data_IF_235144362881
#
_entry.id   IF_235144362881
#
_cell.length_a   1.000
_cell.length_b   1.000
_cell.length_c   1.000
_cell.angle_alpha   90.00
_cell.angle_beta   90.00
_cell.angle_gamma   90.00
#
_symmetry.space_group_name_H-M   'P 1'
#
loop_
_entity.id
_entity.type
_entity.pdbx_description
1 polymer ?
#
# COMPACT_ATOMS: atom_id res chain seq x y z
N UNK A 1 -1.93 7.79 13.96
CA UNK A 1 -0.92 7.54 13.34
C UNK A 1 -0.74 7.65 11.90
N UNK A 2 0.01 8.61 11.80
CA UNK A 2 0.27 8.92 10.40
C UNK A 2 0.41 7.51 9.21
N UNK A 3 -0.06 7.05 8.48
CA UNK A 3 0.03 6.20 7.29
C UNK A 3 1.15 6.42 6.38
N UNK A 4 2.41 5.37 6.79
CA UNK A 4 3.35 5.72 5.91
C UNK A 4 3.08 5.38 4.49
N UNK A 5 3.87 6.27 3.50
CA UNK A 5 3.65 6.84 2.34
C UNK A 5 3.85 5.29 1.51
N UNK A 6 3.12 5.02 0.62
CA UNK A 6 3.93 3.80 -0.29
C UNK A 6 4.50 4.57 -1.64
N UNK A 7 5.92 4.65 -1.66
CA UNK A 7 6.60 4.88 -3.51
C UNK A 7 5.86 4.06 -4.44
N UNK A 8 5.81 4.52 -5.21
CA UNK A 8 5.83 3.38 -6.79
C UNK A 8 6.23 4.06 -7.37
N UNK A 9 7.19 3.23 -7.83
CA UNK A 9 8.52 3.33 -8.85
C UNK A 9 7.73 3.15 -10.72
N UNK A 10 8.12 3.94 -11.20
CA UNK A 10 8.10 3.47 -12.65
C UNK A 10 9.08 3.78 -13.23
N UNK A 11 9.27 3.06 -14.68
CA UNK A 11 10.22 3.52 -15.51
C UNK A 11 9.74 4.14 -16.82
N UNK A 12 10.34 5.83 -17.30
CA UNK A 12 10.12 5.84 -18.85
C UNK A 12 11.57 6.03 -19.64
N UNK A 13 11.31 5.89 -20.71
CA UNK A 13 12.66 5.51 -22.27
C UNK A 13 11.79 6.56 -22.85
N UNK A 14 12.65 7.06 -23.54
CA UNK A 14 12.74 7.65 -24.90
C UNK A 14 13.45 7.11 -25.90
N UNK A 15 13.35 6.80 -27.11
CA UNK A 15 13.84 5.38 -28.16
C UNK A 15 14.77 4.84 -27.20
N UNK A 16 14.49 3.85 -26.08
CA UNK A 16 15.52 3.13 -25.40
C UNK A 16 16.29 3.99 -24.83
N UNK A 17 16.22 5.05 -24.40
CA UNK A 17 17.80 5.99 -23.33
C UNK A 17 16.57 6.20 -22.75
N UNK A 18 17.00 6.22 -21.74
CA UNK A 18 16.64 7.05 -19.93
C UNK A 18 15.69 7.87 -20.42
N UNK A 19 14.81 8.97 -19.95
CA UNK A 19 14.02 9.76 -20.33
C UNK A 19 14.07 10.77 -19.04
N UNK A 20 14.96 11.53 -18.69
CA UNK A 20 15.73 12.24 -17.31
C UNK A 20 14.80 13.91 -17.59
N UNK A 21 15.19 14.18 -16.15
CA UNK A 21 14.77 15.89 -16.18
C UNK A 21 13.11 16.15 -16.41
N UNK A 22 12.13 15.22 -16.82
CA UNK A 22 10.80 15.59 -17.31
C UNK A 22 9.83 15.12 -16.14
N UNK A 23 9.94 15.21 -15.35
CA UNK A 23 8.99 15.06 -13.76
C UNK A 23 7.72 16.21 -14.25
N UNK A 24 8.27 17.65 -14.28
CA UNK A 24 6.98 18.49 -14.35
C UNK A 24 6.15 18.50 -16.01
N UNK A 25 6.83 17.40 -16.38
CA UNK A 25 5.81 17.32 -18.09
C UNK A 25 4.93 16.04 -17.62
N UNK A 26 4.95 15.34 -16.72
CA UNK A 26 4.48 14.23 -16.14
C UNK A 26 3.08 14.64 -15.34
N UNK A 27 2.12 13.55 -15.79
CA UNK A 27 0.80 14.12 -15.29
C UNK A 27 -0.14 12.66 -15.05
N UNK A 28 -1.00 12.59 -14.59
CA UNK A 28 -2.24 11.69 -14.41
C UNK A 28 -3.01 11.95 -15.48
N UNK A 29 -2.97 11.27 -16.80
CA UNK A 29 -4.07 10.94 -17.60
C UNK A 29 -5.88 10.70 -17.29
N UNK A 30 -5.40 9.86 -16.41
CA UNK A 30 -6.63 9.19 -15.46
C UNK A 30 -5.96 8.30 -14.05
N UNK A 31 -6.80 8.19 -13.05
CA UNK A 31 -6.64 7.73 -11.65
C UNK A 31 -8.23 7.79 -11.04
N UNK A 32 -8.20 6.54 -10.90
CA UNK A 32 -9.31 5.87 -10.55
C UNK A 32 -9.35 4.34 -9.33
N UNK A 33 -10.18 4.53 -8.61
CA UNK A 33 -10.53 3.39 -8.01
C UNK A 33 -10.86 2.07 -8.54
N UNK A 34 -10.89 1.05 -8.11
CA UNK A 34 -11.36 -0.43 -8.85
C UNK A 34 -12.78 -0.66 -9.26
N UNK A 35 -13.29 0.32 -8.48
CA UNK A 35 -14.89 0.48 -8.40
C UNK A 35 -15.38 1.47 -9.68
N UNK A 36 -14.37 2.19 -10.04
CA UNK A 36 -14.73 3.53 -11.16
C UNK A 36 -14.75 4.73 -10.66
N UNK A 37 -14.75 5.04 -9.01
CA UNK A 37 -14.44 6.34 -8.66
C UNK A 37 -13.58 7.52 -9.39
N UNK A 38 -13.84 8.69 -9.71
CA UNK A 38 -12.69 9.28 -10.04
C UNK A 38 -12.13 9.78 -9.10
N UNK A 39 -10.50 9.70 -9.19
CA UNK A 39 -9.28 10.29 -8.03
C UNK A 39 -8.55 11.01 -8.79
N UNK A 40 -8.79 11.68 -10.21
CA UNK A 40 -7.63 12.08 -10.89
C UNK A 40 -6.97 13.80 -10.33
N UNK A 41 -8.01 14.29 -9.86
CA UNK A 41 -8.47 15.94 -9.42
C UNK A 41 -7.50 15.62 -8.47
N UNK A 42 -7.08 14.69 -7.25
CA UNK A 42 -6.39 14.43 -6.00
C UNK A 42 -4.76 13.79 -6.47
N UNK A 43 -4.51 13.59 -7.94
CA UNK A 43 -3.59 12.57 -8.33
C UNK A 43 -2.20 13.06 -7.62
N UNK A 44 -1.50 12.31 -6.83
CA UNK A 44 -0.13 12.34 -6.52
C UNK A 44 0.66 13.17 -7.57
N UNK A 45 1.84 14.17 -6.90
CA UNK A 45 2.60 14.43 -7.82
C UNK A 45 3.90 13.73 -8.23
N UNK A 46 4.18 13.76 -9.56
CA UNK A 46 5.26 12.44 -10.00
C UNK A 46 6.72 13.34 -9.71
N UNK A 47 7.74 12.91 -9.07
CA UNK A 47 9.14 13.29 -9.04
C UNK A 47 9.85 12.07 -9.41
N UNK A 48 10.95 12.87 -9.86
CA UNK A 48 12.66 11.54 -10.64
C UNK A 48 13.16 11.55 -9.67
N UNK A 49 13.72 9.80 -9.41
CA UNK A 49 14.57 9.82 -9.04
C UNK A 49 16.01 9.12 -9.28
N UNK A 50 16.24 9.60 -10.46
CA UNK A 50 16.92 9.26 -11.48
C UNK A 50 17.19 8.50 -12.31
N UNK A 51 17.83 8.58 -13.67
CA UNK A 51 18.50 7.67 -14.68
C UNK A 51 17.02 6.59 -15.54
N UNK A 52 16.26 7.77 -15.66
CA UNK A 52 14.61 7.35 -16.11
C UNK A 52 13.94 6.96 -14.92
N UNK A 53 14.00 7.03 -13.73
CA UNK A 53 13.11 6.31 -12.60
C UNK A 53 12.22 7.29 -11.99
N UNK A 54 11.01 7.26 -12.00
CA UNK A 54 9.98 8.22 -11.34
C UNK A 54 9.78 7.80 -10.41
N UNK A 55 8.90 8.34 -9.22
CA UNK A 55 7.85 7.77 -8.53
C UNK A 55 6.80 9.03 -8.11
N UNK A 56 5.41 8.38 -7.67
CA UNK A 56 4.51 8.81 -6.96
C UNK A 56 4.51 8.35 -5.26
N UNK A 57 3.99 8.96 -4.90
CA UNK A 57 3.87 8.72 -3.34
C UNK A 57 2.20 8.24 -2.99
N UNK A 58 1.36 7.46 -2.48
CA UNK A 58 0.12 7.24 -1.94
C UNK A 58 0.15 7.03 -0.87
N UNK A 59 -0.87 7.35 -0.04
CA UNK A 59 -1.01 6.77 1.71
C UNK A 59 -2.52 6.13 1.82
N UNK A 60 -2.33 4.90 1.91
CA UNK A 60 -3.55 4.43 2.23
C UNK A 60 -4.38 4.98 3.73
N UNK A 61 -5.56 5.12 3.65
CA UNK A 61 -5.98 5.36 4.83
C UNK A 61 -6.01 6.91 5.17
N UNK A 62 -5.70 7.72 4.00
CA UNK A 62 -5.85 8.92 4.07
C UNK A 62 -6.82 9.32 2.78
N UNK A 63 -7.71 10.50 3.27
CA UNK A 63 -8.49 11.11 2.10
C UNK A 63 -7.70 11.90 1.16
N UNK A 64 -7.54 11.52 -0.40
CA UNK A 64 -8.74 10.84 -0.90
C UNK A 64 -8.47 9.17 -1.04
N UNK A 65 -7.25 8.61 -0.94
CA UNK A 65 -6.85 7.19 -1.02
C UNK A 65 -6.80 6.14 0.28
N UNK A 66 -8.31 6.52 0.72
CA UNK A 66 -8.48 5.61 2.03
C UNK A 66 -9.62 4.52 2.34
N UNK A 67 -9.87 4.40 0.55
CA UNK A 67 -10.05 2.80 0.61
C UNK A 67 -9.77 2.31 -1.24
N UNK A 68 -9.57 1.14 -1.18
CA UNK A 68 -9.94 0.21 -2.24
C UNK A 68 -8.98 0.52 -3.05
N UNK A 69 -8.40 -0.39 -4.08
CA UNK A 69 -7.13 -0.46 -4.93
C UNK A 69 -7.32 0.76 -6.19
N UNK A 70 -6.44 1.26 -6.56
CA UNK A 70 -6.39 2.33 -7.81
C UNK A 70 -5.38 1.58 -9.05
N UNK A 71 -6.44 2.40 -10.13
CA UNK A 71 -6.57 2.02 -11.63
C UNK A 71 -6.05 3.62 -12.16
N UNK A 72 -5.01 3.26 -13.26
CA UNK A 72 -4.52 4.79 -13.62
C UNK A 72 -3.81 4.71 -14.97
N UNK A 73 -3.52 5.71 -15.38
CA UNK A 73 -2.60 6.07 -16.70
C UNK A 73 -1.79 7.38 -16.71
N UNK A 74 -0.40 7.27 -16.33
CA UNK A 74 0.51 8.50 -16.03
C UNK A 74 0.79 8.59 -17.24
N UNK A 75 0.21 9.97 -18.11
CA UNK A 75 1.00 10.67 -19.01
C UNK A 75 2.33 11.06 -18.91
N UNK A 76 3.32 10.61 -19.30
CA UNK A 76 5.12 11.13 -19.38
C UNK A 76 4.86 12.25 -19.98
N UNK A 77 4.25 12.34 -21.33
CA UNK A 77 4.70 13.51 -21.69
C UNK A 77 3.33 14.32 -22.37
N UNK A 78 2.85 14.77 -21.40
CA UNK A 78 1.41 15.81 -21.35
C UNK A 78 1.63 16.46 -22.21
N UNK A 79 3.07 17.38 -22.14
CA UNK A 79 3.15 18.28 -22.82
C UNK A 79 3.56 18.28 -24.52
N UNK A 80 3.66 17.13 -24.62
CA UNK A 80 3.96 16.37 -25.94
C UNK A 80 5.83 16.79 -26.39
N UNK A 81 5.96 17.65 -25.59
CA UNK A 81 7.61 18.10 -25.74
C UNK A 81 8.82 17.14 -25.78
N UNK A 82 8.44 15.93 -25.48
CA UNK A 82 9.83 14.75 -25.34
C UNK A 82 9.52 14.01 -26.50
N UNK A 83 8.18 14.38 -27.47
CA UNK A 83 8.44 13.22 -28.88
C UNK A 83 7.88 11.73 -28.22
N UNK A 84 7.32 11.41 -26.74
CA UNK A 84 7.37 9.71 -26.54
C UNK A 84 6.64 9.31 -28.00
N UNK A 85 6.74 8.18 -28.05
CA UNK A 85 5.78 7.02 -28.88
C UNK A 85 4.71 6.65 -27.75
N UNK A 86 3.50 6.62 -28.45
CA UNK A 86 2.25 6.18 -27.82
C UNK A 86 2.48 5.08 -26.64
N UNK A 87 3.32 3.84 -26.96
CA UNK A 87 3.75 2.76 -26.43
C UNK A 87 4.73 3.50 -25.14
N UNK A 88 5.40 4.26 -24.77
CA UNK A 88 6.56 5.32 -24.07
C UNK A 88 5.60 6.25 -23.20
N UNK A 89 4.69 6.66 -23.88
CA UNK A 89 3.91 7.61 -23.05
C UNK A 89 3.10 7.55 -21.83
N UNK A 90 2.40 6.20 -22.20
CA UNK A 90 1.07 6.34 -21.27
C UNK A 90 1.61 4.77 -20.86
N UNK A 91 2.01 5.19 -19.72
CA UNK A 91 2.47 4.26 -18.31
C UNK A 91 1.42 3.38 -17.39
N UNK A 92 0.43 2.50 -17.88
CA UNK A 92 -0.25 1.97 -17.30
C UNK A 92 0.30 1.51 -15.37
N UNK A 93 -0.83 2.17 -14.41
CA UNK A 93 -0.81 2.12 -13.10
C UNK A 93 -1.77 1.38 -12.49
N UNK A 94 -0.94 0.40 -11.63
CA UNK A 94 -1.99 -0.63 -10.69
C UNK A 94 -1.47 -0.13 -9.16
N UNK A 95 -2.64 -0.07 -7.81
CA UNK A 95 -1.77 0.43 -6.96
C UNK A 95 -2.75 -0.55 -5.75
N UNK A 96 -2.34 -1.49 -5.11
CA UNK A 96 -3.00 -2.43 -4.39
C UNK A 96 -3.28 -1.92 -3.25
N UNK A 97 -3.97 -1.00 -2.93
CA UNK A 97 -3.69 -0.10 -1.92
C UNK A 97 -4.39 -1.10 -0.50
N UNK A 98 -5.03 -2.59 -1.01
CA UNK A 98 -5.77 -3.43 0.29
C UNK A 98 -5.01 -4.29 0.53
N UNK A 99 -3.76 -4.72 -0.44
CA UNK A 99 -2.90 -5.40 -0.04
C UNK A 99 -1.98 -4.92 0.99
N UNK A 100 -1.80 -3.82 1.19
CA UNK A 100 -0.93 -2.94 2.32
C UNK A 100 -1.63 -2.79 3.59
N UNK A 101 -3.06 -2.43 3.03
CA UNK A 101 -3.89 -2.70 4.26
C UNK A 101 -3.41 -3.88 5.33
N UNK A 102 -3.93 -5.15 4.70
CA UNK A 102 -3.93 -6.24 4.92
C UNK A 102 -2.36 -6.71 5.45
N UNK A 103 -1.44 -6.18 5.44
CA UNK A 103 -0.03 -6.14 5.73
C UNK A 103 0.33 -5.72 6.68
N UNK A 104 -0.68 -4.65 7.41
CA UNK A 104 -0.50 -3.91 8.68
C UNK A 104 -2.17 -4.45 9.14
N UNK A 105 -2.38 -5.02 9.10
CA UNK A 105 -3.47 -5.84 9.88
C UNK A 105 -2.76 -7.09 10.82
N UNK A 106 -1.23 -6.85 10.68
CA UNK A 106 -0.70 -8.02 11.54
C UNK A 106 -0.72 -7.54 13.31
N UNK A 107 -1.61 -8.01 13.81
CA UNK A 107 -2.00 -7.50 15.16
C UNK A 107 -0.90 -7.48 16.31
N UNK A 108 -0.12 -7.00 17.15
CA UNK A 108 0.75 -6.99 18.16
C UNK A 108 0.19 -8.42 18.98
N UNK A 109 0.84 -9.46 19.10
CA UNK A 109 0.38 -10.79 20.21
C UNK A 109 0.94 -10.16 21.50
N UNK A 110 0.64 -9.87 22.65
CA UNK A 110 1.66 -9.63 23.77
C UNK A 110 1.39 -11.20 24.33
N UNK A 111 2.15 -11.63 25.31
CA UNK A 111 1.96 -12.33 25.86
C UNK A 111 2.28 -11.65 27.66
N UNK A 112 1.31 -11.83 28.61
CA UNK A 112 2.04 -11.57 30.00
C UNK A 112 2.45 -12.72 30.39
N UNK A 113 3.49 -12.36 31.00
CA UNK A 113 4.64 -13.69 31.57
C UNK A 113 4.61 -14.14 32.77
N UNK A 114 3.61 -13.46 33.66
CA UNK A 114 3.14 -13.79 34.92
C UNK A 114 2.02 -14.50 35.05
N UNK A 115 1.08 -14.45 34.10
CA UNK A 115 -0.20 -15.04 34.23
C UNK A 115 -0.07 -15.91 32.70
N UNK A 116 0.12 -15.55 32.24
CA UNK A 116 0.54 -16.55 30.59
C UNK A 116 -0.70 -16.09 29.68
N UNK A 117 -1.56 -14.88 30.23
CA UNK A 117 -2.64 -13.99 29.21
C UNK A 117 -1.72 -13.69 28.15
N UNK A 118 -2.53 -13.97 26.98
CA UNK A 118 -2.22 -13.51 25.45
C UNK A 118 -3.36 -12.11 25.02
N UNK A 119 -2.98 -11.73 24.61
CA UNK A 119 -3.55 -10.46 24.21
C UNK A 119 -3.08 -9.96 22.23
N UNK A 120 -3.95 -10.12 21.80
CA UNK A 120 -4.08 -9.25 20.17
C UNK A 120 -4.86 -8.20 20.43
N UNK A 121 -3.36 -7.06 19.96
CA UNK A 121 -3.85 -5.65 19.83
C UNK A 121 -3.94 -5.14 18.63
N UNK A 122 -5.17 -4.10 18.23
CA UNK A 122 -5.21 -3.55 16.91
C UNK A 122 -3.83 -2.36 17.25
N UNK A 123 -3.80 -1.68 16.17
CA UNK A 123 -2.95 -0.95 15.73
C UNK A 123 -3.07 0.40 16.52
N UNK A 124 -4.14 0.82 17.33
CA UNK A 124 -3.92 1.48 18.25
C UNK A 124 -3.69 1.20 19.92
N UNK A 125 -3.01 -0.33 19.73
CA UNK A 125 -3.03 -0.70 21.16
C UNK A 125 -3.90 -1.46 21.65
N UNK A 126 -4.97 -1.09 21.61
CA UNK A 126 -6.55 -1.78 22.17
C UNK A 126 -6.51 -3.23 21.65
N UNK A 127 -7.18 -3.37 22.85
CA UNK A 127 -7.10 -5.48 22.67
C UNK A 127 -8.15 -5.79 22.00
N UNK A 128 -8.41 -6.46 20.88
CA UNK A 128 -9.20 -6.89 20.34
C UNK A 128 -9.38 -8.76 20.44
N UNK A 129 -8.57 -9.06 21.01
CA UNK A 129 -9.00 -10.42 21.54
C UNK A 129 -8.15 -10.88 22.55
N UNK A 130 -8.49 -11.27 23.48
CA UNK A 130 -8.13 -11.56 25.24
C UNK A 130 -7.99 -13.15 25.16
N UNK A 131 -6.91 -14.23 25.35
CA UNK A 131 -7.04 -15.43 25.83
C UNK A 131 -6.14 -15.48 27.44
N UNK A 132 -7.60 -15.32 28.08
CA UNK A 132 -7.51 -15.22 29.96
C UNK A 132 -6.79 -16.96 29.92
N UNK A 133 -5.81 -17.17 30.74
CA UNK A 133 -5.18 -18.07 31.36
C UNK A 133 -5.90 -18.24 32.50
N UNK A 134 -6.66 -18.41 32.90
CA UNK A 134 -6.72 -18.63 34.61
C UNK A 134 -6.60 -20.47 34.68
N UNK A 135 -5.30 -20.19 35.83
CA UNK A 135 -4.82 -21.42 36.87
C UNK A 135 -5.70 -21.10 38.05
N UNK A 136 -7.16 -21.57 37.40
CA UNK A 136 -7.67 -21.85 38.23
C UNK A 136 -8.10 -23.47 38.29
N UNK A 137 -7.28 -24.17 39.18
CA UNK A 137 -7.39 -25.51 40.03
C UNK A 137 -8.36 -26.50 38.84
N UNK A 138 -7.38 -26.88 37.67
CA UNK A 138 -8.43 -28.08 37.04
C UNK A 138 -7.15 -28.41 35.22
N UNK A 139 -5.97 -28.76 35.49
CA UNK A 139 -5.35 -29.40 34.39
C UNK A 139 -6.36 -30.81 33.73
N UNK A 140 -6.47 -30.61 32.58
CA UNK A 140 -7.29 -31.44 31.97
C UNK A 140 -6.39 -32.50 31.41
N UNK A 141 -5.47 -33.43 32.22
CA UNK A 141 -4.53 -34.16 31.70
C UNK A 141 -5.44 -35.83 30.83
N UNK A 142 -5.52 -35.55 29.66
CA UNK A 142 -6.02 -36.72 29.24
C UNK A 142 -5.03 -38.13 28.29
N UNK A 143 -5.39 -38.91 29.37
CA UNK A 143 -4.82 -40.37 29.01
C UNK A 143 -4.96 -40.77 27.97
N UNK A 144 -4.13 -41.68 26.75
CA UNK A 144 -4.65 -42.42 25.61
C UNK A 144 -5.55 -43.14 25.98
N UNK A 145 -6.40 -43.26 25.48
CA UNK A 145 -7.36 -44.05 25.75
C UNK A 145 -6.86 -45.72 25.57
N UNK A 146 -7.38 -46.84 26.02
CA UNK A 146 -6.79 -48.09 25.66
C UNK A 146 -7.57 -48.68 24.70
N UNK A 147 -7.51 -49.28 24.10
CA UNK A 147 -7.60 -50.06 23.07
C UNK A 147 -8.17 -51.21 23.47
#
# INVERSE_FOLDING_TARGET
MANTAIEIPFYVSNDGEPLTGSAAQMDFESLKTLSGTDKSSSAPAVSEIGGGWYKFSVAYGTVPFDSGDLVGVVDADKNGNNNLANAERYIPIEVRLDFYALMRLVNKMSQNKNTGDMEIKDSSGNTILELNITDSENALDREPGIA
#
